data_IF_238820184522
#
_entry.id   IF_238820184522
#
_cell.length_a   1.000
_cell.length_b   1.000
_cell.length_c   1.000
_cell.angle_alpha   90.00
_cell.angle_beta   90.00
_cell.angle_gamma   90.00
#
_symmetry.space_group_name_H-M   'P 1'
#
loop_
_entity.id
_entity.type
_entity.pdbx_description
1 polymer ?
#
# COMPACT_ATOMS: atom_id res chain seq x y z
N UNK A 1 -8.21 18.70 -3.18
CA UNK A 1 -7.18 18.06 -2.57
C UNK A 1 -7.65 16.46 -2.48
N UNK A 2 -6.41 15.69 -3.07
CA UNK A 2 -6.52 14.38 -2.89
C UNK A 2 -8.03 13.73 -1.65
N UNK A 3 -6.92 14.57 -0.41
CA UNK A 3 -7.55 13.89 0.70
C UNK A 3 -7.90 15.26 2.12
N UNK A 4 -9.26 15.22 1.96
CA UNK A 4 -9.17 16.28 3.50
C UNK A 4 -8.52 16.52 4.29
N UNK A 5 -7.83 17.26 4.71
CA UNK A 5 -6.67 17.95 6.05
C UNK A 5 -7.27 17.32 7.08
N UNK A 6 -8.27 16.55 7.60
CA UNK A 6 -8.72 15.63 8.70
C UNK A 6 -8.30 14.42 8.51
N UNK A 7 -7.92 13.84 7.28
CA UNK A 7 -8.33 12.38 6.53
C UNK A 7 -6.78 12.13 6.62
N UNK A 8 -6.00 13.80 6.15
CA UNK A 8 -4.56 13.38 6.02
C UNK A 8 -3.82 13.40 7.04
N UNK A 9 -4.18 13.91 8.41
CA UNK A 9 -3.86 13.73 9.87
C UNK A 9 -3.94 12.28 10.28
N UNK A 10 -5.19 11.68 10.49
CA UNK A 10 -5.29 10.41 10.66
C UNK A 10 -4.79 9.56 9.83
N UNK A 11 -4.22 9.50 8.03
CA UNK A 11 -3.53 8.81 7.67
C UNK A 11 -2.12 9.04 8.70
N UNK A 12 -1.74 10.33 8.53
CA UNK A 12 -0.37 10.40 9.08
C UNK A 12 -0.49 9.86 10.36
N UNK A 13 -0.94 9.18 11.38
CA UNK A 13 -1.18 8.95 12.67
C UNK A 13 -0.81 7.06 12.22
N UNK A 14 -2.13 6.64 11.47
CA UNK A 14 -2.03 5.15 10.89
C UNK A 14 -0.77 4.60 10.84
N UNK A 15 0.25 5.61 9.65
CA UNK A 15 1.41 5.40 8.85
C UNK A 15 2.22 4.86 9.94
N UNK A 16 2.03 6.40 11.30
CA UNK A 16 2.98 6.05 12.23
C UNK A 16 3.21 4.96 13.05
N UNK A 17 1.70 4.60 13.41
CA UNK A 17 1.75 3.29 14.41
C UNK A 17 2.18 2.16 13.42
N UNK A 18 1.26 2.07 12.35
CA UNK A 18 2.44 0.96 11.42
C UNK A 18 3.63 0.85 11.45
N UNK A 19 4.17 2.08 11.24
CA UNK A 19 6.19 2.00 11.28
C UNK A 19 6.53 1.64 12.43
N UNK A 20 5.55 2.24 13.44
CA UNK A 20 6.03 1.88 15.26
C UNK A 20 5.85 0.23 15.48
N UNK A 21 4.88 -0.36 15.18
CA UNK A 21 4.74 -1.71 15.73
C UNK A 21 5.65 -2.51 14.61
N UNK A 22 5.79 -2.53 13.43
CA UNK A 22 6.64 -3.09 12.31
C UNK A 22 8.05 -2.76 12.74
N UNK A 23 8.42 -1.55 13.30
CA UNK A 23 10.13 -1.85 13.51
C UNK A 23 10.25 -2.31 14.94
N UNK A 24 9.20 -2.06 15.56
CA UNK A 24 9.10 -2.87 17.35
C UNK A 24 9.54 -4.26 16.78
N UNK A 25 8.52 -5.06 16.29
CA UNK A 25 8.69 -6.50 15.87
C UNK A 25 9.77 -6.91 15.44
N UNK A 26 10.23 -6.41 14.23
CA UNK A 26 11.05 -6.14 13.64
C UNK A 26 13.01 -6.05 14.29
N UNK A 27 12.99 -5.25 15.56
CA UNK A 27 13.82 -5.04 16.42
C UNK A 27 14.03 -6.09 17.18
N UNK A 28 12.68 -6.64 18.32
CA UNK A 28 13.01 -7.82 18.81
C UNK A 28 13.29 -9.65 17.78
N UNK A 29 12.98 -9.59 16.90
CA UNK A 29 13.06 -10.60 16.31
C UNK A 29 14.44 -10.78 15.66
N UNK A 30 14.97 -9.58 15.37
CA UNK A 30 16.75 -9.43 14.68
C UNK A 30 17.29 -9.73 16.04
N UNK A 31 17.13 -8.90 17.25
CA UNK A 31 17.88 -9.32 18.51
C UNK A 31 18.08 -10.93 18.84
N UNK A 32 16.67 -11.27 19.17
CA UNK A 32 16.35 -12.93 19.15
C UNK A 32 17.58 -13.72 18.20
N UNK A 33 17.33 -13.00 16.94
CA UNK A 33 18.28 -13.93 15.79
C UNK A 33 20.04 -13.45 16.24
N UNK A 34 19.74 -12.44 16.34
CA UNK A 34 21.55 -12.13 16.72
C UNK A 34 22.03 -12.75 18.31
N UNK A 35 21.07 -13.01 19.72
CA UNK A 35 21.44 -13.98 20.33
C UNK A 35 21.46 -15.62 20.39
N UNK A 36 20.85 -15.90 19.04
CA UNK A 36 20.39 -17.43 19.17
C UNK A 36 21.80 -18.15 18.09
N UNK A 37 22.79 -16.48 17.87
CA UNK A 37 23.70 -16.83 16.85
C UNK A 37 25.13 -17.33 17.59
N UNK A 38 25.86 -18.65 17.35
CA UNK A 38 27.02 -18.97 18.20
C UNK A 38 28.34 -17.89 18.50
N UNK A 39 28.92 -17.74 19.54
CA UNK A 39 30.06 -16.85 20.06
C UNK A 39 30.91 -16.37 18.74
N UNK A 40 31.40 -17.15 18.49
CA UNK A 40 32.38 -16.70 16.81
C UNK A 40 31.82 -16.64 16.13
N UNK A 41 30.45 -16.37 15.71
CA UNK A 41 29.85 -15.43 14.94
C UNK A 41 29.80 -14.09 14.40
N UNK A 42 30.52 -13.67 15.87
CA UNK A 42 31.33 -12.09 15.20
C UNK A 42 32.11 -11.68 14.43
N UNK A 43 33.02 -12.68 14.54
CA UNK A 43 34.71 -13.02 13.82
C UNK A 43 34.37 -13.29 12.28
N UNK A 44 33.18 -13.83 11.98
CA UNK A 44 33.17 -14.56 10.88
C UNK A 44 32.07 -13.90 9.95
N UNK A 45 32.82 -13.21 8.64
CA UNK A 45 32.23 -11.75 8.01
C UNK A 45 31.32 -12.55 7.19
N UNK A 46 30.79 -13.90 7.11
CA UNK A 46 30.21 -14.18 6.38
C UNK A 46 28.79 -14.28 7.12
N UNK A 47 28.41 -14.02 8.53
CA UNK A 47 27.34 -14.38 9.73
C UNK A 47 27.16 -12.24 9.49
N UNK A 48 27.73 -11.97 9.62
CA UNK A 48 27.74 -10.40 9.51
C UNK A 48 26.96 -9.67 8.19
N UNK A 49 27.61 -10.21 6.99
CA UNK A 49 27.16 -10.04 5.86
C UNK A 49 25.47 -10.71 5.86
N UNK A 50 25.23 -11.64 6.18
CA UNK A 50 23.89 -12.29 6.38
C UNK A 50 22.97 -11.36 6.86
N UNK A 51 23.01 -10.63 8.08
CA UNK A 51 22.52 -10.04 9.58
C UNK A 51 21.97 -9.24 8.68
N UNK A 52 23.40 -8.54 7.94
CA UNK A 52 23.17 -6.97 6.88
C UNK A 52 22.25 -6.87 6.03
N UNK A 53 22.21 -8.05 5.13
CA UNK A 53 21.67 -8.46 4.20
C UNK A 53 19.95 -8.27 4.52
N UNK A 54 20.22 -9.26 5.72
CA UNK A 54 18.26 -9.41 6.05
C UNK A 54 18.39 -8.40 6.76
N UNK A 55 18.64 -7.20 7.81
CA UNK A 55 17.89 -5.90 7.95
C UNK A 55 17.47 -4.75 7.28
N UNK A 56 18.96 -5.06 5.98
CA UNK A 56 18.26 -4.07 4.75
C UNK A 56 17.45 -4.60 3.92
N UNK A 57 17.07 -5.98 3.49
CA UNK A 57 16.14 -6.55 2.70
C UNK A 57 14.70 -5.94 4.00
N UNK A 58 14.87 -5.98 4.79
CA UNK A 58 13.49 -5.94 5.84
C UNK A 58 13.12 -4.52 5.70
N UNK A 59 14.22 -3.68 5.76
CA UNK A 59 13.74 -2.06 5.75
C UNK A 59 13.28 -1.52 4.42
N UNK A 60 13.69 -2.23 2.96
CA UNK A 60 13.38 -2.33 1.98
C UNK A 60 11.64 -2.21 1.62
N UNK A 61 11.38 -3.19 2.35
CA UNK A 61 10.16 -4.04 2.22
C UNK A 61 9.40 -3.25 2.76
N UNK A 62 9.95 -2.93 4.21
CA UNK A 62 9.15 -1.41 5.15
C UNK A 62 8.63 -0.34 3.81
N UNK A 63 10.08 0.38 3.47
CA UNK A 63 9.52 1.20 3.10
C UNK A 63 8.46 1.10 1.29
N UNK A 64 8.88 0.27 1.03
CA UNK A 64 8.10 -0.10 0.11
C UNK A 64 6.50 -0.17 -0.03
N UNK A 65 6.22 -1.32 1.30
CA UNK A 65 5.18 -1.67 1.70
C UNK A 65 3.86 -0.17 1.96
N UNK A 66 4.90 0.44 2.86
CA UNK A 66 4.37 1.66 3.86
C UNK A 66 4.06 2.48 2.87
N UNK A 67 4.71 2.45 1.67
CA UNK A 67 4.47 3.76 1.02
C UNK A 67 3.22 3.67 -0.56
N UNK A 68 3.22 2.32 -0.38
CA UNK A 68 2.15 1.56 -1.20
C UNK A 68 0.90 0.86 0.02
N UNK A 69 0.85 1.04 1.11
CA UNK A 69 -0.47 1.17 1.70
C UNK A 69 -1.17 2.90 1.73
N UNK A 70 -0.06 4.09 2.09
CA UNK A 70 -0.38 5.14 2.08
C UNK A 70 -1.01 5.55 0.67
N UNK A 71 -0.11 5.08 -0.35
CA UNK A 71 -0.92 5.49 -1.47
C UNK A 71 -2.35 4.96 -2.15
N UNK A 72 -2.63 3.80 -1.35
CA UNK A 72 -3.70 3.05 -1.83
C UNK A 72 -4.98 3.39 -1.16
N UNK A 73 -4.13 3.84 0.47
CA UNK A 73 -5.47 4.58 1.27
C UNK A 73 -5.75 5.80 0.81
N UNK A 74 -4.92 6.71 0.47
CA UNK A 74 -5.14 8.09 -0.24
C UNK A 74 -6.04 7.69 -1.38
N UNK A 75 -5.65 6.71 -2.13
CA UNK A 75 -6.97 6.92 -3.23
C UNK A 75 -8.04 6.46 -3.28
N UNK A 76 -8.34 5.15 -2.04
CA UNK A 76 -9.46 4.83 -1.86
C UNK A 76 -10.06 5.85 -0.86
N UNK A 77 -9.44 6.65 -0.16
CA UNK A 77 -10.59 7.76 0.34
C UNK A 77 -11.31 8.61 -0.51
N UNK A 78 -10.15 8.98 -1.68
CA UNK A 78 -10.69 9.75 -2.78
C UNK A 78 -11.43 9.47 -4.55
N UNK A 79 -12.09 8.07 -3.51
CA UNK A 79 -12.54 7.24 -4.72
C UNK A 79 -13.66 7.92 -5.30
N UNK A 80 -14.53 8.07 -4.11
CA UNK A 80 -15.72 8.91 -4.27
C UNK A 80 -15.54 10.21 -5.36
N UNK A 81 -14.92 10.85 -5.24
CA UNK A 81 -14.36 12.46 -6.20
C UNK A 81 -13.79 11.54 -7.43
N UNK A 82 -13.27 10.88 -7.51
CA UNK A 82 -12.54 10.10 -9.01
C UNK A 82 -13.85 9.40 -9.80
N UNK A 83 -15.00 8.76 -9.39
CA UNK A 83 -16.22 7.83 -9.65
C UNK A 83 -17.17 9.70 -10.08
N UNK A 84 -17.21 10.69 -9.63
CA UNK A 84 -17.98 11.78 -9.47
C UNK A 84 -17.14 12.74 -11.09
N UNK A 85 -16.37 12.44 -10.93
CA UNK A 85 -15.50 12.92 -12.27
C UNK A 85 -15.27 12.36 -13.93
N UNK A 86 -15.37 10.80 -13.68
CA UNK A 86 -15.77 10.38 -14.69
C UNK A 86 -17.02 10.02 -14.83
N UNK A 87 -18.31 10.21 -14.29
CA UNK A 87 -19.31 10.42 -14.73
C UNK A 87 -19.95 11.61 -14.80
N UNK A 88 -19.17 12.60 -14.61
CA UNK A 88 -18.94 13.64 -14.99
C UNK A 88 -17.97 13.92 -16.96
N UNK A 89 -17.50 13.36 -16.86
CA UNK A 89 -16.97 12.82 -18.16
C UNK A 89 -17.54 12.34 -19.18
N UNK A 90 -18.70 11.52 -18.93
CA UNK A 90 -19.76 10.67 -19.70
C UNK A 90 -21.14 11.55 -19.57
N UNK A 91 -21.08 12.84 -19.64
CA UNK A 91 -21.96 14.41 -19.80
C UNK A 91 -22.47 13.80 -20.88
N UNK A 92 -23.96 13.79 -20.79
CA UNK A 92 -24.54 14.22 -21.82
C UNK A 92 -25.89 13.38 -21.84
N UNK A 93 -26.44 12.30 -20.80
CA UNK A 93 -28.03 11.62 -20.87
C UNK A 93 -28.47 11.55 -19.13
N UNK A 94 -29.44 11.74 -19.61
CA UNK A 94 -30.91 11.61 -18.05
C UNK A 94 -30.10 10.88 -17.17
N UNK A 95 -29.65 9.82 -17.17
CA UNK A 95 -28.71 8.93 -16.48
C UNK A 95 -28.20 9.11 -15.95
N UNK A 96 -26.95 9.89 -16.29
CA UNK A 96 -25.61 10.20 -15.70
C UNK A 96 -26.04 11.26 -14.73
N UNK A 97 -27.34 12.37 -14.71
CA UNK A 97 -27.33 13.31 -13.97
C UNK A 97 -28.36 12.92 -12.88
N UNK A 98 -28.64 11.70 -12.89
CA UNK A 98 -29.43 10.78 -11.48
C UNK A 98 -28.59 10.28 -10.90
N UNK A 99 -27.32 9.18 -11.29
CA UNK A 99 -26.05 8.75 -11.07
C UNK A 99 -25.35 9.54 -9.97
N UNK A 100 -25.35 11.16 -10.41
CA UNK A 100 -24.89 12.06 -9.78
C UNK A 100 -25.59 12.88 -8.53
N UNK A 101 -26.51 13.07 -8.65
CA UNK A 101 -27.49 13.38 -7.71
C UNK A 101 -27.34 12.23 -6.74
N UNK A 102 -28.31 10.98 -6.94
CA UNK A 102 -27.82 9.45 -5.96
C UNK A 102 -26.33 9.74 -5.44
N UNK A 103 -25.47 9.91 -6.33
CA UNK A 103 -23.97 9.47 -5.74
C UNK A 103 -23.90 10.80 -4.65
N UNK A 104 -24.03 12.45 -4.84
CA UNK A 104 -24.04 13.15 -4.12
C UNK A 104 -24.78 13.17 -2.58
N UNK A 105 -25.59 12.51 -2.56
CA UNK A 105 -26.73 12.49 -1.71
C UNK A 105 -26.42 11.18 -0.75
N UNK A 106 -25.64 9.72 -1.56
CA UNK A 106 -25.06 8.94 -0.61
C UNK A 106 -23.71 9.24 -0.14
N UNK A 107 -22.94 10.10 -0.69
CA UNK A 107 -21.50 10.74 0.06
C UNK A 107 -21.92 10.73 1.05
N UNK A 108 -22.54 11.44 1.89
CA UNK A 108 -22.91 12.22 2.94
C UNK A 108 -22.26 11.11 3.99
N UNK A 109 -22.56 9.91 3.86
CA UNK A 109 -22.44 8.40 4.52
C UNK A 109 -20.93 7.21 3.95
N UNK A 110 -20.66 7.96 2.68
CA UNK A 110 -20.19 7.20 1.48
C UNK A 110 -18.46 7.21 1.42
N UNK A 111 -17.58 7.47 2.28
CA UNK A 111 -16.60 7.48 2.16
C UNK A 111 -16.06 5.94 3.35
N UNK A 112 -16.93 5.32 3.83
CA UNK A 112 -16.64 4.16 4.37
C UNK A 112 -17.10 2.53 3.33
N UNK A 113 -18.18 3.30 2.79
CA UNK A 113 -18.74 2.36 1.64
C UNK A 113 -17.68 2.51 0.27
N UNK A 114 -17.30 3.79 -0.08
CA UNK A 114 -16.42 3.81 -0.88
C UNK A 114 -14.95 3.04 -0.98
N UNK A 115 -14.58 3.07 0.38
CA UNK A 115 -13.52 2.24 0.90
C UNK A 115 -14.03 0.62 0.78
N UNK A 116 -15.03 0.29 1.08
CA UNK A 116 -15.14 -0.74 0.83
C UNK A 116 -15.49 -1.06 -0.33
N UNK A 117 -16.15 -0.56 -1.51
CA UNK A 117 -16.40 -0.51 -3.00
C UNK A 117 -14.74 -0.92 -3.60
N UNK A 118 -14.37 0.00 -3.08
CA UNK A 118 -12.41 0.03 -3.50
C UNK A 118 -11.88 -1.12 -3.27
N UNK A 119 -11.78 -2.02 -1.55
CA UNK A 119 -11.64 -3.08 -1.48
C UNK A 119 -12.08 -4.38 -2.44
N UNK A 120 -13.45 -4.18 -2.31
CA UNK A 120 -13.94 -5.60 -3.36
C UNK A 120 -13.60 -5.25 -4.82
N UNK A 121 -13.39 -3.95 -5.74
CA UNK A 121 -12.77 -3.89 -7.15
C UNK A 121 -11.56 -4.46 -7.09
N UNK A 122 -10.23 -4.03 -6.10
CA UNK A 122 -9.52 -4.20 -5.78
C UNK A 122 -9.00 -6.05 -5.37
N UNK A 123 -9.99 -6.11 -4.98
CA UNK A 123 -10.36 -7.80 -4.82
C UNK A 123 -10.72 -8.65 -6.00
N UNK A 124 -11.75 -7.69 -6.39
CA UNK A 124 -12.54 -8.56 -8.02
C UNK A 124 -11.11 -8.63 -9.06
N UNK A 125 -10.07 -7.26 -9.04
CA UNK A 125 -9.20 -7.50 -9.90
C UNK A 125 -8.00 -8.69 -9.67
N UNK A 126 -7.94 -9.25 -8.97
CA UNK A 126 -7.48 -10.70 -8.44
C UNK A 126 -7.67 -11.10 -9.87
N UNK A 127 -8.87 -11.42 -10.17
CA UNK A 127 -9.52 -12.33 -11.64
C UNK A 127 -9.24 -12.06 -13.06
N UNK A 128 -9.13 -10.85 -12.53
CA UNK A 128 -8.95 -10.21 -14.40
C UNK A 128 -7.73 -9.64 -14.71
N UNK A 129 -6.66 -9.35 -13.57
CA UNK A 129 -5.23 -9.18 -14.09
C UNK A 129 -4.54 -10.35 -13.75
N UNK A 130 -3.61 -10.86 -14.61
CA UNK A 130 -2.83 -11.68 -14.86
C UNK A 130 -1.35 -11.63 -14.00
N UNK A 131 -1.31 -10.86 -12.60
CA UNK A 131 -0.63 -10.82 -11.99
C UNK A 131 0.71 -11.45 -11.93
N UNK A 132 0.29 -12.72 -12.33
CA UNK A 132 2.09 -13.97 -12.42
C UNK A 132 2.69 -13.06 -13.65
N UNK A 133 1.89 -12.72 -14.99
CA UNK A 133 2.80 -12.29 -15.98
C UNK A 133 3.48 -10.50 -15.76
N UNK A 134 2.43 -10.01 -14.92
CA UNK A 134 2.64 -8.43 -14.53
C UNK A 134 4.23 -8.59 -13.91
N UNK A 135 4.34 -9.53 -12.91
CA UNK A 135 5.57 -9.87 -11.93
C UNK A 135 6.63 -10.41 -12.45
N UNK A 136 6.42 -11.17 -13.69
CA UNK A 136 7.25 -11.76 -14.40
C UNK A 136 8.02 -10.33 -15.84
N UNK A 137 7.34 -9.52 -16.04
CA UNK A 137 7.50 -8.20 -16.52
C UNK A 137 8.40 -7.80 -15.83
N UNK A 138 8.32 -6.99 -14.51
CA UNK A 138 8.75 -6.21 -13.30
C UNK A 138 10.42 -7.00 -13.32
N UNK A 139 10.15 -8.19 -13.10
CA UNK A 139 11.50 -9.10 -12.42
C UNK A 139 12.28 -8.80 -13.61
N UNK A 140 11.71 -8.98 -15.14
CA UNK A 140 12.84 -9.25 -16.21
C UNK A 140 13.23 -7.53 -16.49
N UNK A 141 12.38 -6.42 -15.92
CA UNK A 141 12.91 -5.22 -16.66
C UNK A 141 13.68 -5.12 -15.12
N UNK A 142 13.65 -5.72 -14.29
CA UNK A 142 15.11 -5.29 -12.73
C UNK A 142 16.44 -5.85 -13.30
N UNK A 143 15.95 -6.79 -13.60
CA UNK A 143 16.81 -7.99 -13.99
C UNK A 143 18.12 -6.80 -15.83
N UNK A 144 17.19 -5.95 -16.57
CA UNK A 144 17.48 -5.90 -17.25
C UNK A 144 18.42 -4.43 -16.86
N UNK A 145 17.63 -3.44 -16.02
CA UNK A 145 18.67 -2.42 -15.38
C UNK A 145 20.08 -2.82 -14.25
N UNK A 146 20.07 -4.12 -14.09
CA UNK A 146 21.33 -4.62 -13.26
C UNK A 146 22.72 -5.55 -14.30
N UNK A 147 22.42 -5.55 -15.70
CA UNK A 147 23.05 -5.89 -16.80
C UNK A 147 23.60 -4.73 -17.33
#
# INVERSE_FOLDING_TARGET
>A
DLVSPMAWSLIGIAVLILLFMESGMAAVNHLEYAASLPEDSRKNREYVRQFDNLVNSHLIQLIVVTSLVLLTTSLALAFDDLLISIVGLLEGTQWTGQVRESLELQMTYGKVISAGLFIVVVAGMRFLVPWQAITGYIESSIAKLRA
#
